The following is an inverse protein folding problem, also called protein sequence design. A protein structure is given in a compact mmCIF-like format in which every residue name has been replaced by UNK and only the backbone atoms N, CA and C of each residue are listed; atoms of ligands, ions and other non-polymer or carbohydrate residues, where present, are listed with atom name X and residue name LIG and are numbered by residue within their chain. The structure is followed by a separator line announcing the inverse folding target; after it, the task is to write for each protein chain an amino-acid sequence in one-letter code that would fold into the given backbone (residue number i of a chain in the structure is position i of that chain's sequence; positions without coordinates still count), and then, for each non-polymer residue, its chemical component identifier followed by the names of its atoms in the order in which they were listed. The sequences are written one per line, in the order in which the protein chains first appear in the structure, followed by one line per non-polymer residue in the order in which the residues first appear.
data_IF_345095292436
#
_entry.id   IF_345095292436
#
_cell.length_a   1.000
_cell.length_b   1.000
_cell.length_c   1.000
_cell.angle_alpha   90.00
_cell.angle_beta   90.00
_cell.angle_gamma   90.00
#
_symmetry.space_group_name_H-M   'P 1'
#
loop_
_entity.id
_entity.type
_entity.pdbx_description
1 polymer ?
#
# COMPACT_ATOMS: atom_id res chain seq x y z
N UNK A 1 -39.33 -35.80 -10.98
CA UNK A 1 -38.06 -36.67 -11.22
C UNK A 1 -36.66 -36.05 -11.15
N UNK A 2 -36.04 -36.12 -10.38
CA UNK A 2 -35.11 -36.99 -10.33
C UNK A 2 -33.85 -36.49 -11.54
N UNK A 3 -32.46 -36.07 -10.61
CA UNK A 3 -31.48 -36.87 -10.52
C UNK A 3 -30.83 -36.58 -9.59
N UNK A 4 -30.68 -37.15 -8.51
CA UNK A 4 -29.13 -37.05 -7.47
C UNK A 4 -28.20 -38.17 -8.08
N UNK A 5 -27.46 -38.17 -8.32
CA UNK A 5 -26.44 -39.13 -8.47
C UNK A 5 -25.56 -38.96 -7.73
N UNK A 6 -25.58 -40.65 -6.65
CA UNK A 6 -24.89 -40.70 -5.82
C UNK A 6 -23.41 -42.05 -6.33
N UNK A 7 -22.34 -41.58 -6.38
CA UNK A 7 -21.35 -42.79 -6.69
C UNK A 7 -21.08 -43.54 -4.77
N UNK A 8 -20.73 -44.73 -4.72
CA UNK A 8 -20.53 -45.84 -4.08
C UNK A 8 -19.61 -46.26 -4.30
N UNK A 9 -18.30 -45.98 -3.50
CA UNK A 9 -16.74 -47.05 -3.91
C UNK A 9 -16.71 -47.80 -2.65
N UNK A 10 -16.53 -49.27 -3.17
CA UNK A 10 -16.57 -50.31 -2.68
C UNK A 10 -14.97 -50.25 -2.35
N UNK A 11 -15.03 -50.24 -0.73
CA UNK A 11 -13.51 -50.29 -0.35
C UNK A 11 -12.92 -51.91 0.26
N UNK A 12 -12.46 -52.50 -0.53
CA UNK A 12 -11.54 -53.60 -0.22
C UNK A 12 -10.28 -53.11 0.19
N UNK A 13 -10.07 -53.66 1.29
CA UNK A 13 -8.88 -53.52 1.64
C UNK A 13 -8.13 -54.45 1.43
N UNK A 14 -6.66 -53.86 0.85
CA UNK A 14 -5.37 -55.05 0.40
C UNK A 14 -4.12 -54.03 0.82
N UNK A 15 -3.54 -54.83 1.76
CA UNK A 15 -2.36 -54.66 2.18
C UNK A 15 -1.12 -54.12 1.27
N UNK A 16 -0.71 -53.02 1.31
CA UNK A 16 0.57 -53.02 0.49
C UNK A 16 1.39 -51.83 1.01
N UNK A 17 2.50 -52.09 1.53
CA UNK A 17 3.51 -51.02 2.50
C UNK A 17 3.79 -50.10 1.58
N UNK A 18 3.46 -48.54 1.65
CA UNK A 18 3.90 -47.38 1.58
C UNK A 18 5.72 -47.76 1.83
N UNK A 19 6.35 -47.62 1.08
CA UNK A 19 7.36 -46.83 0.73
C UNK A 19 7.69 -45.56 0.09
N UNK A 20 8.53 -44.83 1.08
CA UNK A 20 8.40 -42.83 0.53
C UNK A 20 8.60 -43.22 -0.80
N UNK A 21 7.63 -42.68 -1.91
CA UNK A 21 7.84 -42.41 -2.93
C UNK A 21 8.12 -40.44 -2.96
N UNK A 22 9.05 -40.21 -3.33
CA UNK A 22 9.53 -38.72 -3.21
C UNK A 22 8.54 -38.16 -4.69
N UNK A 23 8.11 -37.54 -4.58
CA UNK A 23 7.03 -37.02 -5.08
C UNK A 23 7.61 -35.67 -6.45
N UNK A 24 8.45 -36.37 -7.03
CA UNK A 24 8.86 -35.81 -8.17
C UNK A 24 8.31 -36.14 -9.79
N UNK A 25 7.55 -35.80 -10.42
CA UNK A 25 7.05 -35.39 -11.48
C UNK A 25 5.53 -34.97 -11.51
N UNK A 26 5.90 -33.38 -11.09
CA UNK A 26 3.98 -32.58 -11.78
C UNK A 26 4.07 -32.93 -12.99
N UNK A 27 3.14 -33.15 -13.27
CA UNK A 27 2.36 -33.24 -14.58
C UNK A 27 0.57 -32.88 -14.64
N UNK A 28 0.33 -31.32 -14.12
CA UNK A 28 -0.30 -30.44 -14.44
C UNK A 28 -1.27 -30.02 -12.73
N UNK A 29 -1.93 -28.62 -13.45
CA UNK A 29 -2.68 -27.84 -12.26
C UNK A 29 -3.31 -27.03 -13.40
N UNK A 30 -4.65 -27.41 -13.35
CA UNK A 30 -5.75 -26.34 -14.41
C UNK A 30 -5.47 -24.91 -13.98
N UNK A 31 -5.10 -24.36 -14.48
CA UNK A 31 -5.82 -22.47 -14.59
C UNK A 31 -6.88 -22.48 -15.75
N UNK A 32 -7.68 -21.75 -15.07
CA UNK A 32 -9.60 -21.83 -15.38
C UNK A 32 -9.37 -20.02 -15.29
N UNK A 33 -8.30 -19.69 -16.12
CA UNK A 33 -8.21 -17.83 -16.07
C UNK A 33 -9.44 -17.15 -17.84
N UNK A 34 -9.00 -18.00 -18.44
CA UNK A 34 -9.19 -17.75 -19.76
C UNK A 34 -9.95 -18.48 -20.86
N UNK A 35 -10.07 -19.78 -20.49
CA UNK A 35 -10.98 -20.96 -20.78
C UNK A 35 -10.21 -21.62 -22.32
N UNK A 36 -9.04 -21.47 -22.18
CA UNK A 36 -8.08 -22.26 -23.13
C UNK A 36 -7.19 -23.27 -21.77
N UNK A 37 -7.68 -24.58 -22.68
CA UNK A 37 -7.45 -25.67 -21.68
C UNK A 37 -6.15 -25.99 -22.09
N UNK A 38 -4.74 -25.76 -21.53
CA UNK A 38 -3.66 -25.66 -20.84
C UNK A 38 -3.13 -27.00 -20.59
N UNK A 39 -3.08 -28.41 -21.37
CA UNK A 39 -2.59 -29.51 -21.28
C UNK A 39 -1.29 -29.62 -20.91
N UNK A 40 -0.57 -28.50 -20.66
CA UNK A 40 0.94 -28.54 -20.14
C UNK A 40 1.25 -27.24 -19.79
N UNK A 41 2.43 -26.83 -18.87
CA UNK A 41 3.05 -26.08 -18.88
C UNK A 41 4.17 -25.26 -19.92
N UNK A 42 3.47 -25.94 -21.17
CA UNK A 42 4.38 -25.43 -22.43
C UNK A 42 3.81 -24.35 -22.88
N UNK A 43 4.68 -23.18 -23.10
CA UNK A 43 4.21 -21.92 -23.89
C UNK A 43 5.14 -21.77 -25.01
N UNK A 44 4.24 -21.26 -26.21
CA UNK A 44 4.86 -20.95 -27.50
C UNK A 44 5.42 -20.06 -27.23
N UNK A 45 6.80 -20.48 -28.31
CA UNK A 45 7.63 -18.90 -28.62
C UNK A 45 7.88 -19.29 -29.85
N UNK A 46 6.98 -18.14 -30.63
CA UNK A 46 7.01 -18.29 -32.05
C UNK A 46 8.32 -17.75 -33.18
N UNK A 47 8.73 -18.40 -33.95
CA UNK A 47 10.29 -18.16 -34.52
C UNK A 47 11.13 -18.86 -33.64
N UNK A 48 11.35 -19.83 -33.17
CA UNK A 48 12.50 -19.96 -32.02
C UNK A 48 12.60 -21.35 -32.18
N UNK A 49 13.71 -21.95 -32.28
CA UNK A 49 13.84 -23.18 -32.27
C UNK A 49 14.87 -23.93 -31.22
N UNK A 50 14.27 -24.57 -30.47
CA UNK A 50 15.89 -25.29 -29.37
C UNK A 50 16.78 -26.11 -29.97
N UNK A 51 17.69 -25.69 -30.33
CA UNK A 51 18.58 -26.62 -30.88
C UNK A 51 19.23 -27.68 -30.50
N UNK A 52 18.69 -28.67 -29.91
CA UNK A 52 19.10 -29.66 -29.11
C UNK A 52 18.64 -31.30 -29.83
N UNK A 53 19.63 -32.29 -30.20
CA UNK A 53 19.23 -33.54 -30.57
C UNK A 53 17.19 -33.58 -29.99
N UNK A 54 16.79 -34.07 -30.49
CA UNK A 54 15.29 -34.50 -30.58
C UNK A 54 15.44 -36.45 -30.06
N UNK A 55 15.08 -36.81 -28.84
CA UNK A 55 14.84 -37.71 -28.43
C UNK A 55 13.94 -39.09 -29.68
N UNK A 56 12.64 -38.45 -29.80
CA UNK A 56 11.66 -38.51 -30.93
C UNK A 56 11.67 -37.36 -31.81
N UNK A 57 11.50 -37.40 -33.25
CA UNK A 57 10.96 -37.22 -34.25
C UNK A 57 9.88 -38.00 -34.95
N UNK A 58 8.44 -36.91 -35.12
CA UNK A 58 7.14 -37.85 -35.37
C UNK A 58 6.42 -36.33 -36.58
N UNK A 59 5.92 -37.11 -37.10
CA UNK A 59 4.92 -36.24 -38.23
C UNK A 59 3.62 -35.90 -37.72
N UNK A 60 2.81 -35.35 -37.40
CA UNK A 60 1.29 -34.86 -36.77
C UNK A 60 0.73 -34.03 -37.48
N UNK A 61 -0.75 -34.09 -37.42
CA UNK A 61 -1.65 -33.07 -37.81
C UNK A 61 -1.79 -31.99 -37.65
N UNK A 62 -1.35 -31.40 -36.91
CA UNK A 62 -1.32 -30.03 -35.83
C UNK A 62 -0.53 -30.06 -35.00
N UNK A 63 -0.30 -28.54 -34.38
CA UNK A 63 0.43 -28.50 -33.30
C UNK A 63 -0.13 -28.92 -32.67
N UNK A 64 -1.35 -29.18 -31.96
CA UNK A 64 -1.87 -29.56 -31.03
C UNK A 64 -1.53 -31.05 -30.60
N UNK A 65 -1.56 -31.88 -32.05
CA UNK A 65 -0.82 -33.20 -31.70
C UNK A 65 0.50 -33.42 -30.88
N UNK A 66 1.23 -32.12 -31.45
CA UNK A 66 2.60 -32.03 -31.64
C UNK A 66 3.09 -32.34 -29.54
N UNK A 67 1.93 -31.51 -29.20
CA UNK A 67 1.70 -30.49 -27.54
C UNK A 67 0.98 -31.91 -26.79
N UNK A 68 0.06 -32.85 -27.00
CA UNK A 68 -0.14 -33.65 -26.85
C UNK A 68 1.03 -35.30 -26.42
N UNK A 69 1.48 -35.43 -27.80
CA UNK A 69 3.04 -36.22 -27.71
C UNK A 69 3.62 -36.03 -26.72
N UNK A 70 3.86 -34.60 -26.76
CA UNK A 70 4.91 -34.39 -25.25
C UNK A 70 4.36 -34.57 -24.25
N UNK A 71 2.98 -34.37 -23.62
CA UNK A 71 2.46 -34.22 -22.60
C UNK A 71 2.13 -36.01 -21.90
N UNK A 72 2.16 -36.51 -23.20
CA UNK A 72 1.96 -38.05 -22.73
C UNK A 72 3.26 -38.22 -22.23
N UNK A 73 4.26 -37.95 -23.05
CA UNK A 73 5.71 -38.44 -22.68
C UNK A 73 6.09 -38.41 -21.43
N UNK A 74 6.63 -38.90 -20.58
CA UNK A 74 7.24 -39.19 -19.47
C UNK A 74 8.50 -38.21 -19.58
N UNK A 75 9.71 -38.27 -20.47
CA UNK A 75 10.42 -37.46 -20.70
C UNK A 75 10.84 -36.30 -21.63
N UNK A 76 9.59 -36.12 -22.25
CA UNK A 76 9.29 -34.88 -23.14
C UNK A 76 9.41 -33.19 -22.25
N UNK A 77 10.08 -32.39 -21.98
CA UNK A 77 10.69 -30.88 -21.23
C UNK A 77 9.95 -30.05 -22.15
N UNK A 78 10.37 -30.00 -23.56
CA UNK A 78 10.39 -29.21 -24.40
C UNK A 78 9.75 -29.80 -25.67
N UNK A 79 9.39 -28.83 -26.96
CA UNK A 79 9.27 -29.33 -28.55
C UNK A 79 9.33 -28.40 -28.96
N UNK A 80 9.82 -28.98 -30.28
CA UNK A 80 9.85 -28.24 -31.19
C UNK A 80 9.15 -28.29 -32.60
N UNK A 81 8.35 -27.21 -32.84
CA UNK A 81 6.93 -27.62 -34.30
C UNK A 81 7.51 -27.17 -35.40
N UNK A 82 7.41 -27.64 -36.37
CA UNK A 82 8.20 -27.05 -38.05
C UNK A 82 6.90 -26.56 -38.55
N UNK A 83 6.22 -25.50 -39.27
CA UNK A 83 5.56 -25.09 -39.90
C UNK A 83 5.82 -25.38 -41.45
N UNK A 84 4.97 -25.88 -42.30
CA UNK A 84 5.90 -25.79 -43.67
C UNK A 84 6.45 -26.65 -44.49
N UNK A 85 6.95 -27.74 -43.69
CA UNK A 85 7.58 -28.70 -44.45
C UNK A 85 6.61 -30.08 -44.32
N UNK A 86 5.92 -30.42 -45.36
CA UNK A 86 4.84 -31.26 -45.34
C UNK A 86 5.88 -32.40 -45.95
N UNK A 87 5.25 -33.54 -44.95
CA UNK A 87 5.39 -35.21 -45.75
C UNK A 87 3.90 -35.60 -45.43
N UNK A 88 3.33 -35.98 -46.96
CA UNK A 88 1.89 -36.64 -47.01
C UNK A 88 0.96 -35.75 -45.91
N UNK A 89 0.86 -34.26 -45.96
CA UNK A 89 -0.27 -33.70 -45.24
C UNK A 89 0.27 -34.00 -43.25
N UNK A 90 1.44 -34.14 -43.34
CA UNK A 90 1.75 -33.96 -41.96
C UNK A 90 3.38 -33.26 -41.53
N UNK A 91 2.81 -32.45 -40.80
CA UNK A 91 4.05 -31.49 -40.05
C UNK A 91 5.35 -31.89 -38.78
N UNK A 92 6.42 -31.87 -39.24
CA UNK A 92 7.72 -32.01 -38.14
C UNK A 92 7.06 -31.82 -36.90
N UNK A 93 7.41 -32.25 -36.04
CA UNK A 93 7.07 -32.43 -34.59
C UNK A 93 8.67 -33.21 -33.66
N UNK A 94 9.03 -31.90 -33.08
CA UNK A 94 10.51 -32.93 -32.45
C UNK A 94 10.78 -32.99 -31.03
N UNK A 95 10.08 -33.59 -30.13
CA UNK A 95 9.89 -34.04 -28.62
C UNK A 95 11.81 -33.55 -28.18
N UNK A 96 12.07 -33.21 -26.86
CA UNK A 96 13.05 -32.93 -26.73
C UNK A 96 13.25 -33.41 -25.43
N UNK A 97 14.24 -34.11 -24.22
CA UNK A 97 14.54 -34.27 -23.18
C UNK A 97 15.26 -33.16 -22.26
N UNK A 98 15.08 -31.73 -23.04
CA UNK A 98 15.98 -30.74 -22.12
C UNK A 98 15.03 -29.78 -22.39
N UNK A 99 15.48 -28.34 -22.09
CA UNK A 99 14.64 -26.83 -22.05
C UNK A 99 15.97 -25.64 -22.58
N UNK A 100 14.80 -24.75 -22.87
CA UNK A 100 15.95 -23.58 -22.91
C UNK A 100 16.53 -22.95 -21.34
N UNK A 101 16.16 -23.78 -20.33
CA UNK A 101 16.70 -23.28 -18.94
C UNK A 101 18.28 -24.04 -18.81
N UNK A 102 18.27 -25.14 -19.36
CA UNK A 102 19.48 -25.90 -19.50
C UNK A 102 20.17 -25.10 -20.46
N UNK A 103 19.79 -25.00 -21.42
CA UNK A 103 20.39 -24.88 -22.70
C UNK A 103 20.20 -23.63 -23.74
N UNK A 104 20.32 -22.77 -22.83
CA UNK A 104 19.79 -21.25 -22.84
C UNK A 104 20.16 -20.51 -24.80
N UNK A 105 22.21 -20.89 -24.54
CA UNK A 105 22.45 -20.80 -25.82
C UNK A 105 22.59 -21.17 -27.02
N UNK A 106 21.19 -22.52 -27.25
CA UNK A 106 21.07 -23.63 -28.33
C UNK A 106 19.55 -22.86 -28.28
N UNK A 107 18.97 -21.84 -28.12
CA UNK A 107 17.26 -21.21 -28.14
C UNK A 107 17.94 -19.97 -29.23
N UNK A 108 17.46 -20.46 -30.58
CA UNK A 108 17.74 -19.49 -31.37
C UNK A 108 16.89 -19.09 -32.07
N UNK A 109 16.74 -18.12 -32.54
CA UNK A 109 15.65 -17.43 -33.79
C UNK A 109 15.34 -18.33 -34.95
N UNK A 110 14.12 -18.90 -35.42
CA UNK A 110 14.17 -19.76 -36.52
C UNK A 110 12.87 -19.10 -37.54
N UNK A 111 12.76 -19.05 -38.59
CA UNK A 111 11.79 -18.85 -39.69
C UNK A 111 10.68 -19.60 -39.90
N UNK A 112 11.56 -21.30 -39.46
CA UNK A 112 10.67 -23.05 -39.95
C UNK A 112 10.48 -23.47 -38.47
N UNK A 113 10.25 -22.82 -37.45
CA UNK A 113 10.06 -23.58 -36.20
C UNK A 113 9.96 -22.84 -35.57
N UNK A 114 8.54 -23.06 -34.45
CA UNK A 114 7.91 -23.02 -33.16
C UNK A 114 8.28 -23.62 -31.78
N UNK A 115 9.23 -23.35 -30.84
CA UNK A 115 9.34 -23.65 -29.90
C UNK A 115 8.37 -23.90 -28.46
N UNK A 116 7.97 -25.29 -28.16
CA UNK A 116 7.12 -25.08 -26.86
C UNK A 116 8.22 -25.21 -25.87
N UNK A 117 8.01 -25.21 -24.42
CA UNK A 117 8.81 -25.33 -23.28
C UNK A 117 8.33 -24.59 -22.16
N UNK A 118 8.72 -24.57 -20.96
CA UNK A 118 8.26 -23.90 -20.12
C UNK A 118 9.00 -22.38 -20.01
N UNK A 119 8.57 -21.14 -19.70
CA UNK A 119 8.59 -20.22 -19.51
C UNK A 119 9.33 -19.48 -18.35
N UNK A 120 9.81 -18.86 -17.55
CA UNK A 120 9.98 -18.25 -16.40
C UNK A 120 9.28 -17.81 -16.03
N UNK A 121 8.58 -17.84 -14.79
CA UNK A 121 7.34 -16.75 -14.49
C UNK A 121 7.26 -15.44 -14.75
N UNK A 122 9.18 -14.67 -14.54
CA UNK A 122 8.93 -13.59 -14.90
C UNK A 122 9.52 -13.09 -16.44
N UNK A 123 9.20 -13.82 -17.20
CA UNK A 123 9.07 -13.52 -18.81
C UNK A 123 7.66 -13.01 -19.56
N UNK A 124 6.81 -13.56 -18.15
CA UNK A 124 5.19 -13.37 -18.83
C UNK A 124 4.91 -11.73 -17.51
N UNK A 125 5.89 -11.05 -16.89
CA UNK A 125 5.75 -9.78 -16.90
C UNK A 125 4.59 -9.95 -15.56
N UNK A 126 4.71 -11.02 -14.68
CA UNK A 126 3.68 -10.79 -13.64
C UNK A 126 3.27 -9.73 -12.60
N UNK A 127 3.99 -8.78 -12.49
CA UNK A 127 4.06 -8.15 -11.47
C UNK A 127 2.92 -6.50 -12.21
N UNK A 128 2.24 -6.06 -11.64
CA UNK A 128 1.69 -5.03 -12.33
C UNK A 128 2.40 -3.77 -11.28
N UNK A 129 1.52 -2.88 -11.73
CA UNK A 129 2.28 -1.71 -11.36
C UNK A 129 3.20 -0.86 -11.18
N UNK A 130 4.09 -1.57 -11.82
CA UNK A 130 5.73 -1.53 -11.69
C UNK A 130 6.33 -2.13 -10.66
N UNK A 131 6.23 -3.25 -10.38
CA UNK A 131 6.59 -3.97 -9.88
C UNK A 131 7.55 -4.42 -10.42
N UNK A 132 9.01 -4.55 -9.61
CA UNK A 132 10.12 -5.45 -10.44
C UNK A 132 9.88 -7.22 -9.96
N UNK A 133 9.99 -8.29 -11.15
CA UNK A 133 9.78 -9.57 -11.25
C UNK A 133 11.63 -10.18 -10.77
N UNK A 134 11.03 -10.89 -9.97
CA UNK A 134 12.37 -11.81 -9.41
C UNK A 134 11.88 -13.34 -9.34
N UNK A 135 12.89 -14.16 -10.19
CA UNK A 135 12.71 -15.61 -10.43
C UNK A 135 12.68 -16.07 -8.80
N UNK A 136 12.49 -17.10 -8.66
CA UNK A 136 12.61 -18.23 -7.26
C UNK A 136 13.32 -19.65 -7.32
N UNK A 137 14.36 -19.26 -7.26
CA UNK A 137 15.64 -20.72 -7.50
C UNK A 137 14.63 -21.82 -6.97
N UNK A 138 14.95 -23.12 -7.92
CA UNK A 138 14.55 -24.34 -8.05
C UNK A 138 13.01 -24.79 -7.87
N UNK A 139 12.18 -23.79 -8.08
CA UNK A 139 10.53 -23.69 -8.18
C UNK A 139 10.15 -22.83 -9.21
N UNK A 140 8.84 -23.16 -10.15
CA UNK A 140 8.45 -22.38 -11.35
C UNK A 140 7.53 -21.41 -10.09
N UNK A 141 8.37 -20.30 -9.66
CA UNK A 141 7.28 -19.21 -8.84
C UNK A 141 8.42 -18.14 -9.08
N UNK A 142 7.44 -16.81 -9.28
CA UNK A 142 8.25 -15.50 -8.58
C UNK A 142 8.13 -14.67 -7.47
N UNK A 143 8.54 -13.87 -7.24
CA UNK A 143 8.50 -12.93 -6.47
C UNK A 143 8.61 -11.54 -7.11
N UNK A 144 7.46 -10.52 -6.76
CA UNK A 144 7.56 -9.65 -6.78
C UNK A 144 8.17 -8.57 -5.78
N UNK A 145 9.11 -6.95 -6.49
CA UNK A 145 9.30 -6.35 -5.61
C UNK A 145 8.31 -5.30 -5.60
N UNK A 146 7.67 -5.17 -4.94
CA UNK A 146 6.34 -4.12 -5.11
C UNK A 146 6.84 -2.65 -5.00
N UNK A 147 6.65 -1.42 -5.55
CA UNK A 147 6.44 -0.24 -5.51
C UNK A 147 6.43 -0.06 -3.98
N UNK A 148 6.78 1.03 -3.31
CA UNK A 148 5.87 1.74 -2.15
C UNK A 148 4.50 2.43 -2.36
N UNK A 149 3.73 1.56 -1.60
CA UNK A 149 2.17 2.04 -1.36
C UNK A 149 1.45 0.57 -2.16
N UNK A 150 2.02 -0.49 -2.65
CA UNK A 150 1.60 -1.71 -3.18
C UNK A 150 1.65 -2.93 -2.74
N UNK A 151 1.20 -4.05 -2.53
CA UNK A 151 1.29 -5.14 -1.69
C UNK A 151 0.60 -6.50 -2.94
N UNK A 152 0.84 -7.93 -2.35
CA UNK A 152 0.13 -8.62 -3.29
C UNK A 152 1.28 -9.13 -3.67
N UNK A 153 1.07 -10.61 -4.78
CA UNK A 153 1.75 -11.39 -5.30
C UNK A 153 2.66 -10.99 -6.19
N UNK A 154 1.60 -9.95 -6.91
CA UNK A 154 1.71 -8.97 -8.06
C UNK A 154 1.76 -7.86 -8.08
N UNK A 155 1.85 -7.38 -6.48
CA UNK A 155 1.56 -5.88 -6.70
C UNK A 155 0.83 -5.43 -6.99
N UNK A 156 -0.73 -6.36 -7.15
CA UNK A 156 -1.97 -6.31 -7.14
C UNK A 156 -3.02 -5.25 -6.30
N UNK A 157 -2.58 -5.25 -5.36
CA UNK A 157 -3.20 -4.26 -3.61
C UNK A 157 -2.62 -2.89 -3.68
N UNK A 158 -3.45 -2.09 -3.41
CA UNK A 158 -2.91 -0.91 -2.86
C UNK A 158 -3.59 -0.90 -1.47
N UNK A 159 -3.08 -0.31 -0.58
CA UNK A 159 -3.16 -0.11 0.68
C UNK A 159 -3.82 1.65 0.51
N UNK A 160 -5.04 1.16 1.71
CA UNK A 160 -5.75 2.89 2.05
C UNK A 160 -5.56 3.10 3.38
N UNK A 161 -4.42 3.15 3.90
CA UNK A 161 -3.71 4.20 4.68
C UNK A 161 -2.11 3.37 5.37
N UNK A 162 -1.72 4.24 5.93
CA UNK A 162 -0.31 4.62 6.41
C UNK A 162 -0.21 3.17 7.53
N UNK A 163 -1.26 2.82 8.05
CA UNK A 163 -1.47 1.96 9.30
C UNK A 163 -1.43 0.99 8.35
N UNK A 164 -2.00 0.42 7.44
CA UNK A 164 -1.81 -0.95 6.26
C UNK A 164 -0.64 -1.19 5.75
N UNK A 165 0.28 -0.09 5.30
CA UNK A 165 1.71 -0.09 5.10
C UNK A 165 1.97 -0.45 6.16
N UNK A 166 2.75 -0.06 6.97
CA UNK A 166 2.79 -0.53 8.52
C UNK A 166 2.96 -2.05 8.79
N UNK A 167 1.24 -2.40 8.56
CA UNK A 167 1.28 -3.91 8.57
C UNK A 167 1.76 -4.83 7.60
N UNK A 168 2.10 -4.21 6.12
CA UNK A 168 2.98 -4.79 5.77
C UNK A 168 4.30 -4.95 5.28
N UNK A 169 4.96 -4.76 6.48
CA UNK A 169 6.37 -4.41 6.87
C UNK A 169 7.00 -3.10 6.30
N UNK A 170 6.26 -1.60 5.58
CA UNK A 170 6.54 -0.75 4.99
C UNK A 170 6.84 0.09 6.67
N UNK A 171 8.35 -0.16 7.06
CA UNK A 171 8.45 1.07 8.13
C UNK A 171 9.37 2.72 8.49
N UNK A 172 9.16 2.56 6.90
CA UNK A 172 10.35 4.30 6.85
C UNK A 172 9.10 4.98 6.67
N UNK A 173 9.51 6.16 7.28
CA UNK A 173 8.73 7.39 7.31
C UNK A 173 9.11 7.80 5.17
N UNK A 174 7.85 8.62 5.29
CA UNK A 174 7.88 9.28 3.79
C UNK A 174 6.86 9.21 2.86
N UNK A 175 6.70 10.01 1.59
CA UNK A 175 5.86 9.58 0.85
C UNK A 175 5.25 8.32 0.39
N UNK A 176 3.87 8.07 0.21
CA UNK A 176 3.16 7.03 0.16
C UNK A 176 2.21 7.31 -0.88
N UNK A 177 2.09 6.35 -1.85
CA UNK A 177 0.78 5.92 -2.50
C UNK A 177 -0.64 5.43 -1.87
N UNK A 178 -1.59 5.91 -1.70
CA UNK A 178 -3.11 5.33 -1.06
C UNK A 178 -4.03 5.35 -1.91
N UNK A 179 -5.11 4.20 -1.38
CA UNK A 179 -6.48 3.61 -2.42
C UNK A 179 -7.06 4.74 -1.46
N UNK A 180 -7.67 5.60 -1.92
CA UNK A 180 -8.95 6.15 -1.18
C UNK A 180 -10.39 5.53 -2.02
N UNK A 181 -11.35 5.16 -1.40
CA UNK A 181 -12.60 5.00 -2.56
C UNK A 181 -12.69 3.93 -2.86
N UNK A 182 -11.63 2.65 -3.03
CA UNK A 182 -11.78 1.82 -3.87
C UNK A 182 -11.38 2.57 -4.93
N UNK A 183 -10.61 3.48 -5.30
CA UNK A 183 -10.45 3.81 -7.04
C UNK A 183 -9.61 4.78 -6.76
N UNK A 184 -9.57 6.02 -6.29
CA UNK A 184 -9.02 7.11 -6.10
C UNK A 184 -7.31 6.92 -5.46
N UNK A 185 -6.00 7.19 -5.99
CA UNK A 185 -5.15 7.03 -5.39
C UNK A 185 -4.51 8.29 -5.77
N UNK A 186 -3.58 8.32 -4.45
CA UNK A 186 -3.18 9.95 -4.04
C UNK A 186 -2.33 9.68 -3.06
N UNK A 187 -0.94 10.47 -3.35
CA UNK A 187 0.06 10.80 -1.74
C UNK A 187 -0.05 11.50 -0.90
N UNK A 188 0.37 10.99 0.36
CA UNK A 188 0.26 11.12 1.49
C UNK A 188 1.81 11.01 1.83
N UNK A 189 1.71 11.68 3.20
CA UNK A 189 3.13 10.95 4.14
C UNK A 189 2.79 10.56 5.08
N UNK A 190 3.54 9.01 5.16
CA UNK A 190 3.10 8.57 6.58
C UNK A 190 4.46 8.61 7.27
N UNK A 191 4.12 8.97 8.39
CA UNK A 191 4.78 8.49 9.61
C UNK A 191 4.64 7.23 10.23
N UNK A 192 5.77 6.38 9.97
CA UNK A 192 5.97 4.57 10.90
C UNK A 192 6.76 4.56 11.84
N UNK A 193 7.29 5.71 12.55
CA UNK A 193 8.07 5.85 13.64
C UNK A 193 7.22 6.40 14.84
N UNK A 194 6.74 7.31 14.53
CA UNK A 194 6.40 8.24 16.20
C UNK A 194 5.08 7.32 16.66
N UNK A 195 5.32 6.82 18.40
CA UNK A 195 4.12 6.64 19.06
C UNK A 195 3.92 5.24 18.38
N UNK A 196 4.60 4.74 17.69
CA UNK A 196 4.45 2.54 16.81
C UNK A 196 3.99 2.98 15.53
N UNK A 197 3.80 4.12 14.48
CA UNK A 197 4.00 4.03 13.33
C UNK A 197 2.33 4.12 12.94
N UNK A 198 2.07 4.20 11.78
CA UNK A 198 1.16 3.85 10.91
C UNK A 198 -0.21 5.28 10.98
N UNK A 199 0.93 6.79 10.80
CA UNK A 199 -0.17 7.58 10.78
C UNK A 199 0.18 8.30 9.43
N UNK A 200 -0.91 8.83 9.39
CA UNK A 200 -1.20 9.38 8.00
C UNK A 200 -1.65 10.89 7.98
N UNK A 201 -0.68 11.60 7.13
CA UNK A 201 -1.22 13.25 7.59
C UNK A 201 -2.39 13.65 6.54
N UNK A 202 -3.32 13.76 7.25
CA UNK A 202 -4.67 14.92 6.47
C UNK A 202 -4.72 15.79 6.56
N UNK A 203 -3.73 16.57 7.31
CA UNK A 203 -4.22 17.95 7.53
C UNK A 203 -2.83 18.83 8.26
N UNK A 204 -1.58 19.79 7.50
CA UNK A 204 -1.16 20.39 8.50
C UNK A 204 -1.29 22.16 8.16
N UNK A 205 -0.51 22.60 9.15
CA UNK A 205 -1.09 24.36 9.51
C UNK A 205 0.85 24.62 9.36
N UNK A 206 0.46 25.96 8.75
CA UNK A 206 2.04 26.19 8.02
C UNK A 206 2.35 27.94 9.13
N UNK A 207 2.79 28.03 10.59
CA UNK A 207 3.23 29.34 10.97
C UNK A 207 3.79 30.60 9.72
N UNK A 208 3.34 31.57 10.08
CA UNK A 208 3.42 32.46 9.06
C UNK A 208 2.36 32.88 7.75
N UNK A 209 1.99 31.69 7.79
CA UNK A 209 0.92 31.68 6.09
C UNK A 209 -0.41 32.17 7.16
N UNK A 210 -1.43 33.07 6.03
CA UNK A 210 -2.10 33.46 6.43
C UNK A 210 -3.47 32.91 5.79
N UNK A 211 -4.69 32.85 6.56
CA UNK A 211 -5.68 32.23 6.07
C UNK A 211 -6.66 32.77 5.05
N UNK A 212 -6.49 34.45 4.80
CA UNK A 212 -7.18 34.93 3.60
C UNK A 212 -8.70 35.68 4.89
N UNK A 213 -8.95 36.17 5.78
CA UNK A 213 -10.33 36.27 6.18
C UNK A 213 -11.16 34.98 6.64
N UNK A 214 -10.55 33.78 6.53
CA UNK A 214 -11.23 32.42 7.20
C UNK A 214 -9.95 31.85 8.30
N UNK A 215 -10.53 31.36 9.35
CA UNK A 215 -9.78 30.82 10.28
C UNK A 215 -9.52 29.02 10.08
N UNK A 216 -8.35 28.99 11.17
CA UNK A 216 -7.81 27.41 10.53
C UNK A 216 -9.16 26.45 11.09
N UNK A 217 -9.88 26.37 11.88
CA UNK A 217 -11.12 25.74 12.25
C UNK A 217 -12.39 25.71 10.73
N UNK A 218 -12.28 26.87 10.60
CA UNK A 218 -13.46 27.09 8.86
C UNK A 218 -12.24 26.09 7.93
N UNK A 219 -11.15 26.46 7.74
CA UNK A 219 -10.08 25.36 7.06
C UNK A 219 -10.13 23.95 6.77
N UNK A 220 -10.44 23.41 8.37
CA UNK A 220 -10.95 21.98 9.09
C UNK A 220 -11.85 21.43 8.54
N UNK A 221 -13.09 22.49 8.74
CA UNK A 221 -14.53 22.01 8.64
C UNK A 221 -14.62 22.11 6.83
N UNK A 222 -14.39 22.83 5.89
CA UNK A 222 -14.85 22.70 4.46
C UNK A 222 -14.56 21.74 3.98
N UNK A 223 -15.58 21.79 2.97
CA UNK A 223 -15.35 20.60 2.27
C UNK A 223 -14.33 20.38 1.21
N UNK A 224 -13.65 21.56 0.81
CA UNK A 224 -12.55 21.32 -0.22
C UNK A 224 -11.02 20.99 0.33
N UNK A 225 -10.31 20.55 -0.73
CA UNK A 225 -9.26 19.90 -0.22
C UNK A 225 -8.43 21.48 -0.21
N UNK A 226 -7.10 21.45 0.40
CA UNK A 226 -5.93 22.29 0.00
C UNK A 226 -4.50 21.49 -0.45
N UNK A 227 -4.17 21.73 -1.38
CA UNK A 227 -2.72 21.36 -1.65
C UNK A 227 -2.57 20.03 -1.77
N UNK A 228 -3.88 19.53 -1.89
CA UNK A 228 -3.39 17.53 -1.33
C UNK A 228 -2.76 17.28 -3.17
N UNK A 229 -2.96 18.05 -4.42
CA UNK A 229 -2.16 17.51 -5.88
C UNK A 229 -0.22 17.72 -5.49
N UNK A 230 -0.16 18.30 -4.40
CA UNK A 230 1.41 19.22 -4.46
C UNK A 230 2.20 18.72 -3.68
N UNK A 231 3.37 18.02 -3.96
CA UNK A 231 3.83 16.96 -3.25
C UNK A 231 4.92 17.68 -2.19
N UNK A 232 5.49 18.91 -2.31
CA UNK A 232 6.18 19.16 -1.16
C UNK A 232 4.96 20.30 -0.04
N UNK A 233 3.90 20.02 -0.41
CA UNK A 233 2.94 20.20 0.41
C UNK A 233 3.00 18.84 1.60
N UNK A 234 3.73 17.53 1.65
CA UNK A 234 3.57 16.79 2.57
C UNK A 234 5.02 16.56 3.11
N UNK A 235 5.74 17.35 2.45
CA UNK A 235 7.20 17.43 3.47
C UNK A 235 6.73 18.13 5.27
N UNK A 236 7.09 17.53 6.12
CA UNK A 236 7.17 17.54 7.37
C UNK A 236 7.60 19.09 8.01
N UNK A 237 8.57 19.63 7.49
CA UNK A 237 8.62 21.19 7.82
C UNK A 237 8.36 22.33 7.00
N UNK A 238 8.51 23.36 6.99
CA UNK A 238 8.35 24.40 6.74
C UNK A 238 8.41 25.17 5.48
N UNK A 239 9.13 24.56 4.74
CA UNK A 239 9.76 24.73 3.47
C UNK A 239 8.46 25.20 2.33
N UNK A 240 7.84 24.16 2.60
CA UNK A 240 6.21 24.96 1.76
C UNK A 240 5.32 25.88 2.65
N UNK A 241 5.62 27.05 2.01
CA UNK A 241 4.89 27.85 2.56
C UNK A 241 3.24 27.85 2.79
N UNK A 242 2.79 26.66 2.27
CA UNK A 242 1.01 27.15 2.34
C UNK A 242 0.32 25.97 3.49
N UNK A 243 -0.65 25.81 3.71
CA UNK A 243 -1.50 24.92 4.39
C UNK A 243 -1.76 23.58 3.66
N UNK A 244 -1.81 22.48 3.99
CA UNK A 244 -2.02 20.99 3.73
C UNK A 244 -3.68 20.04 4.26
N UNK A 245 -4.36 19.98 3.36
CA UNK A 245 -5.50 19.10 3.83
C UNK A 245 -5.84 18.73 2.86
N UNK A 246 -6.43 17.13 2.93
CA UNK A 246 -6.70 15.74 2.02
C UNK A 246 -8.21 15.63 2.04
N UNK A 247 -8.74 15.20 1.32
CA UNK A 247 -9.87 14.35 0.88
C UNK A 247 -10.38 13.63 1.88
N UNK A 248 -9.34 13.03 3.25
CA UNK A 248 -9.89 12.11 4.11
C UNK A 248 -10.86 13.07 5.29
N UNK A 249 -10.36 14.25 5.71
CA UNK A 249 -10.98 15.01 6.48
C UNK A 249 -12.17 15.23 6.57
N UNK A 250 -12.83 16.33 4.57
CA UNK A 250 -14.36 16.36 4.81
C UNK A 250 -14.89 14.65 4.71
N UNK A 251 -14.24 13.59 4.64
CA UNK A 251 -14.82 12.06 4.12
C UNK A 251 -14.43 11.67 5.54
N UNK A 252 -14.93 11.97 6.78
CA UNK A 252 -14.40 11.28 8.07
C UNK A 252 -15.28 10.00 8.25
N UNK A 253 -16.54 10.02 7.59
CA UNK A 253 -17.14 8.92 7.45
C UNK A 253 -16.58 7.56 7.01
N UNK A 254 -15.93 7.87 5.71
CA UNK A 254 -14.88 6.69 4.45
C UNK A 254 -13.94 6.55 5.49
N UNK A 255 -13.20 7.69 6.14
CA UNK A 255 -11.65 7.15 6.48
C UNK A 255 -11.81 6.29 7.52
N UNK A 256 -12.91 6.73 8.49
CA UNK A 256 -13.14 5.75 10.11
C UNK A 256 -12.04 5.58 10.61
N UNK A 257 -11.10 6.61 11.41
CA UNK A 257 -10.00 6.91 11.91
C UNK A 257 -10.05 6.04 13.13
N UNK A 258 -9.26 5.39 13.62
CA UNK A 258 -9.40 4.95 15.24
C UNK A 258 -8.70 5.63 16.36
N UNK A 259 -7.41 6.59 15.42
CA UNK A 259 -6.61 7.60 16.21
C UNK A 259 -6.70 8.08 15.89
N UNK A 260 -6.52 9.46 16.32
CA UNK A 260 -6.13 10.52 16.21
C UNK A 260 -5.13 11.84 16.40
N UNK A 261 -3.86 11.95 15.72
CA UNK A 261 -2.38 12.61 16.77
C UNK A 261 -2.80 13.98 16.35
N UNK A 262 -2.51 15.01 17.40
CA UNK A 262 -1.93 16.15 16.99
C UNK A 262 -0.35 16.27 16.95
N UNK A 263 0.53 16.32 16.27
CA UNK A 263 2.25 16.38 16.66
C UNK A 263 2.36 18.00 15.79
N UNK A 264 3.48 18.14 16.56
CA UNK A 264 3.94 19.85 16.32
C UNK A 264 5.42 19.68 16.27
N UNK A 265 5.59 20.10 15.06
CA UNK A 265 6.76 20.19 14.28
C UNK A 265 8.28 21.40 14.78
N UNK A 266 8.94 21.53 15.28
CA UNK A 266 9.69 22.59 15.24
C UNK A 266 10.53 22.86 14.08
N UNK A 267 10.75 24.46 13.65
CA UNK A 267 11.17 24.63 12.36
C UNK A 267 12.90 24.09 12.32
N UNK A 268 13.47 24.02 13.01
CA UNK A 268 14.73 23.82 12.93
C UNK A 268 15.33 22.73 13.89
N UNK A 269 15.16 21.57 14.25
CA UNK A 269 15.73 20.09 15.08
C UNK A 269 16.01 19.27 14.05
N UNK A 270 17.18 18.70 14.95
CA UNK A 270 17.37 17.43 14.51
C UNK A 270 16.40 15.86 15.06
N UNK A 271 15.70 16.25 15.80
CA UNK A 271 14.40 15.58 16.22
C UNK A 271 12.57 16.52 15.71
N UNK A 272 12.18 16.44 15.08
CA UNK A 272 11.13 17.62 14.35
C UNK A 272 10.17 17.42 15.35
N UNK A 273 9.25 15.83 16.19
CA UNK A 273 8.78 15.91 16.77
C UNK A 273 8.57 16.32 17.78
N UNK A 274 8.02 17.92 18.68
CA UNK A 274 8.04 18.28 19.77
C UNK A 274 7.67 18.04 20.59
N UNK A 275 6.43 18.17 20.68
CA UNK A 275 5.12 17.00 21.31
C UNK A 275 3.98 16.98 20.53
N UNK A 276 3.27 15.47 21.18
CA UNK A 276 2.18 14.89 20.44
C UNK A 276 1.40 14.66 21.88
N UNK A 277 -0.33 14.83 21.04
CA UNK A 277 -1.10 14.63 21.97
C UNK A 277 -2.27 13.78 20.75
N UNK A 278 -2.79 12.21 21.42
CA UNK A 278 -3.65 10.97 20.93
C UNK A 278 -4.57 11.25 21.46
N UNK A 279 -5.66 10.78 20.76
CA UNK A 279 -6.99 10.96 20.44
C UNK A 279 -7.58 9.45 20.12
N UNK A 280 -8.72 8.96 20.72
CA UNK A 280 -9.29 7.65 20.46
C UNK A 280 -10.08 8.24 19.59
N UNK A 281 -10.56 8.08 18.10
CA UNK A 281 -11.61 8.73 16.99
C UNK A 281 -12.52 7.57 16.55
N UNK A 282 -12.55 6.52 17.35
CA UNK A 282 -13.38 5.21 17.28
C UNK A 282 -14.91 5.95 17.19
N UNK A 283 -15.81 5.85 16.47
CA UNK A 283 -16.76 5.94 16.26
C UNK A 283 -17.24 7.43 16.52
N UNK A 284 -16.46 7.86 16.07
CA UNK A 284 -16.38 9.90 15.93
C UNK A 284 -16.47 11.02 14.84
N UNK A 285 -16.84 11.69 14.75
CA UNK A 285 -16.88 12.64 13.25
C UNK A 285 -15.51 13.64 13.36
N UNK A 286 -15.68 14.53 12.09
CA UNK A 286 -14.52 15.24 11.78
C UNK A 286 -14.72 16.61 13.16
N UNK A 287 -16.04 16.39 14.50
CA UNK A 287 -15.91 17.64 14.94
C UNK A 287 -15.62 17.57 16.64
N UNK A 288 -16.21 16.13 16.66
CA UNK A 288 -15.85 15.76 18.48
C UNK A 288 -15.05 14.58 18.52
N UNK A 289 -13.71 14.48 17.72
CA UNK A 289 -12.65 13.64 18.16
C UNK A 289 -11.95 14.24 18.89
N UNK A 290 -11.84 15.68 18.38
CA UNK A 290 -10.64 16.14 19.80
C UNK A 290 -11.73 17.05 20.43
N UNK A 291 -11.56 15.83 21.74
CA UNK A 291 -12.25 16.28 23.04
C UNK A 291 -11.79 15.51 24.02
N UNK A 292 -11.69 15.75 25.60
CA UNK A 292 -10.74 15.62 26.65
C UNK A 292 -11.47 13.82 27.13
N UNK A 293 -12.52 13.48 26.74
CA UNK A 293 -12.99 12.13 27.05
C UNK A 293 -12.51 10.94 25.83
N UNK A 294 -11.89 11.34 25.16
CA UNK A 294 -11.09 10.58 24.00
C UNK A 294 -9.47 10.78 23.89
N UNK A 295 -8.65 11.55 25.13
CA UNK A 295 -7.65 11.37 25.38
C UNK A 295 -7.21 9.95 25.45
N UNK A 296 -6.18 9.31 24.92
CA UNK A 296 -5.60 7.99 24.93
C UNK A 296 -3.66 8.48 25.77
N UNK A 297 -3.25 9.71 24.96
CA UNK A 297 -2.08 9.99 25.42
C UNK A 297 -1.89 11.66 25.17
N UNK A 298 -1.58 12.59 26.64
CA UNK A 298 -1.02 13.71 27.03
C UNK A 298 -0.01 13.79 27.43
N UNK A 299 0.66 14.98 26.66
CA UNK A 299 1.95 15.59 27.10
C UNK A 299 2.03 16.62 28.69
N UNK A 300 0.19 16.82 28.65
CA UNK A 300 0.03 17.33 30.18
C UNK A 300 -0.14 16.69 31.09
N UNK A 301 0.48 16.30 32.10
CA UNK A 301 0.01 15.40 33.47
C UNK A 301 -1.33 16.22 34.07
N UNK A 302 -1.73 17.27 34.22
CA UNK A 302 -2.72 18.07 34.69
C UNK A 302 -4.03 18.38 33.92
N UNK A 303 -3.64 17.62 31.95
CA UNK A 303 -4.95 17.77 31.33
C UNK A 303 -6.46 17.38 31.80
N UNK A 304 -6.08 15.89 32.12
CA UNK A 304 -7.33 15.38 32.62
C UNK A 304 -7.86 15.67 34.04
N UNK A 305 -7.42 16.25 34.80
CA UNK A 305 -7.57 16.32 36.10
C UNK A 305 -8.36 18.21 36.23
N UNK A 306 -7.80 18.99 35.52
CA UNK A 306 -8.46 20.17 35.50
C UNK A 306 -9.33 20.23 35.28
N UNK A 307 -9.90 21.34 34.81
CA UNK A 307 -11.11 22.22 34.36
C UNK A 307 -10.90 22.63 32.90
N UNK A 308 -11.25 22.52 32.12
CA UNK A 308 -11.10 23.07 31.00
C UNK A 308 -12.50 24.03 30.19
N UNK A 309 -12.78 25.08 30.10
CA UNK A 309 -13.62 26.37 29.96
C UNK A 309 -13.54 26.21 28.11
N UNK A 310 -12.36 25.84 27.32
CA UNK A 310 -12.65 25.50 25.82
C UNK A 310 -11.83 24.15 25.50
N UNK A 311 -12.71 23.35 24.91
CA UNK A 311 -11.82 22.14 24.24
C UNK A 311 -11.88 21.57 23.29
N UNK A 312 -12.31 22.28 21.88
CA UNK A 312 -12.61 21.89 20.55
C UNK A 312 -11.78 22.43 19.72
N UNK A 313 -11.76 21.87 18.39
CA UNK A 313 -11.56 23.16 17.38
C UNK A 313 -11.98 23.82 16.44
N UNK A 314 -13.21 24.35 17.36
CA UNK A 314 -13.91 25.56 16.95
C UNK A 314 -13.11 26.50 17.83
N UNK A 315 -13.08 25.88 19.08
CA UNK A 315 -12.25 26.73 20.30
C UNK A 315 -13.20 28.24 20.61
N UNK A 316 -12.52 28.94 20.42
CA UNK A 316 -13.59 30.57 21.49
C UNK A 316 -13.54 31.75 20.01
N UNK A 317 -14.74 32.27 20.54
CA UNK A 317 -14.65 33.36 19.86
C UNK A 317 -14.35 33.62 18.60
N UNK A 318 -14.45 32.71 17.58
CA UNK A 318 -14.35 32.83 16.06
C UNK A 318 -12.95 32.94 15.62
N UNK A 319 -12.00 32.96 16.79
CA UNK A 319 -10.68 33.43 16.44
C UNK A 319 -9.50 32.59 16.84
N UNK A 320 -9.74 31.54 18.41
CA UNK A 320 -8.73 30.63 18.55
C UNK A 320 -9.62 29.45 18.04
N UNK A 321 -8.67 28.44 17.54
CA UNK A 321 -8.79 27.43 17.21
C UNK A 321 -7.91 26.01 17.78
N UNK A 322 -8.24 25.08 17.81
CA UNK A 322 -7.93 24.03 18.72
C UNK A 322 -7.79 23.96 19.77
N UNK A 323 -8.65 24.87 20.69
CA UNK A 323 -8.30 25.35 21.46
C UNK A 323 -8.09 24.52 22.90
N UNK A 324 -7.34 24.07 23.92
CA UNK A 324 -7.71 23.45 25.02
C UNK A 324 -7.02 24.60 25.75
N UNK A 325 -7.45 25.11 26.64
CA UNK A 325 -8.24 26.09 27.19
C UNK A 325 -8.56 26.08 29.02
N UNK A 326 -7.52 26.51 30.17
CA UNK A 326 -7.98 26.28 31.47
C UNK A 326 -8.58 27.90 31.93
N UNK A 327 -8.64 28.77 31.49
CA UNK A 327 -9.36 30.04 31.71
C UNK A 327 -9.09 30.89 30.33
N UNK A 328 -10.30 30.99 29.99
CA UNK A 328 -10.52 32.48 28.67
C UNK A 328 -11.14 33.74 29.35
N UNK A 329 -10.31 34.78 29.78
CA UNK A 329 -10.84 35.80 30.46
C UNK A 329 -9.66 37.21 30.12
N UNK A 330 -10.30 37.72 28.51
CA UNK A 330 -10.04 38.77 28.04
C UNK A 330 -8.60 39.14 28.07
N UNK A 331 -7.92 37.95 27.88
CA UNK A 331 -6.41 38.57 27.71
C UNK A 331 -5.39 38.09 28.95
N UNK A 332 -5.30 38.60 29.41
CA UNK A 332 -4.14 38.98 30.88
C UNK A 332 -4.17 38.07 31.71
N UNK A 333 -5.34 36.87 32.12
CA UNK A 333 -5.74 35.67 32.83
C UNK A 333 -5.88 34.77 31.60
N UNK A 334 -5.23 35.18 30.37
CA UNK A 334 -5.90 33.55 29.56
C UNK A 334 -4.76 32.27 29.80
N UNK A 335 -5.24 31.21 30.12
CA UNK A 335 -4.17 30.13 30.39
C UNK A 335 -4.73 28.66 30.21
N UNK A 336 -3.84 27.88 29.83
CA UNK A 336 -4.13 26.93 28.31
C UNK A 336 -2.93 25.74 28.47
N UNK A 337 -3.00 25.24 27.28
CA UNK A 337 -2.33 23.73 27.13
C UNK A 337 -1.54 24.25 25.57
N UNK A 338 -3.32 24.47 24.70
CA UNK A 338 -3.06 24.02 23.40
C UNK A 338 -3.88 25.79 22.32
N UNK A 339 -3.19 26.26 21.63
CA UNK A 339 -3.93 27.32 21.12
C UNK A 339 -3.74 27.41 19.35
N UNK A 340 -3.93 27.65 18.62
CA UNK A 340 -4.13 28.16 17.34
C UNK A 340 -4.57 29.99 17.32
N UNK A 341 -3.49 30.24 17.31
CA UNK A 341 -3.69 31.81 17.81
C UNK A 341 -3.90 33.08 16.57
N UNK A 342 -4.93 33.78 16.72
CA UNK A 342 -4.91 34.92 15.86
C UNK A 342 -4.36 36.08 16.04
N UNK A 343 -4.88 37.05 16.40
CA UNK A 343 -3.89 38.52 16.66
C UNK A 343 -4.27 39.52 17.36
N UNK A 344 -5.56 39.13 18.25
CA UNK A 344 -6.74 39.81 19.50
C UNK A 344 -5.75 39.75 20.45
N UNK A 345 -5.31 39.54 21.23
CA UNK A 345 -4.65 39.18 22.36
C UNK A 345 -3.42 39.85 22.26
N UNK A 346 -2.74 41.00 23.27
CA UNK A 346 -1.30 41.42 23.37
C UNK A 346 -0.40 40.02 23.46
N UNK A 347 -0.40 38.68 23.59
CA UNK A 347 0.29 37.56 24.05
C UNK A 347 0.23 37.08 22.66
N UNK A 348 -0.74 37.06 21.59
CA UNK A 348 -0.93 36.48 20.04
C UNK A 348 -0.12 37.55 19.28
N UNK A 349 0.03 38.63 19.24
CA UNK A 349 0.67 39.52 18.25
C UNK A 349 2.42 39.65 18.69
N UNK A 350 3.09 38.75 19.11
CA UNK A 350 3.95 38.41 19.19
C UNK A 350 4.88 37.31 18.39
N UNK A 351 3.84 36.57 18.13
CA UNK A 351 4.16 35.56 17.05
C UNK A 351 3.59 35.59 15.66
N UNK A 352 4.10 34.96 14.56
CA UNK A 352 3.65 35.45 13.06
C UNK A 352 1.37 34.84 13.19
N UNK A 353 0.90 34.88 12.22
CA UNK A 353 -0.59 34.64 12.06
C UNK A 353 -0.03 32.71 11.77
N UNK A 354 -1.60 32.26 12.07
CA UNK A 354 -1.26 30.60 11.89
C UNK A 354 -0.69 30.06 13.24
N UNK A 355 0.22 30.44 13.77
CA UNK A 355 0.81 29.70 15.23
C UNK A 355 0.48 28.93 16.06
N UNK A 356 0.96 27.94 16.57
CA UNK A 356 0.09 26.76 17.25
C UNK A 356 0.73 27.48 18.10
N UNK A 357 0.44 27.84 19.47
CA UNK A 357 1.12 27.89 20.91
C UNK A 357 0.80 26.69 21.69
N UNK A 358 1.71 26.15 22.34
CA UNK A 358 1.50 25.06 23.47
C UNK A 358 2.46 25.28 24.95
N UNK A 359 1.75 24.96 25.62
CA UNK A 359 2.11 24.60 27.20
C UNK A 359 3.56 24.08 26.75
N UNK A 360 5.20 24.53 27.42
CA UNK A 360 6.35 24.01 27.35
C UNK A 360 6.15 23.17 28.85
N UNK A 361 5.20 23.48 29.76
CA UNK A 361 5.46 22.82 30.96
C UNK A 361 4.84 21.35 30.86
N UNK A 362 4.85 20.45 31.74
CA UNK A 362 3.85 19.34 31.86
C UNK A 362 3.28 19.36 32.24
N UNK A 363 2.11 20.87 32.46
CA UNK A 363 1.22 21.69 33.52
C UNK A 363 0.52 22.45 31.89
N UNK A 364 -0.55 23.29 32.45
CA UNK A 364 -0.76 24.46 31.42
C UNK A 364 0.51 25.87 31.56
N UNK A 365 -0.02 26.55 31.15
CA UNK A 365 0.87 27.78 31.08
C UNK A 365 -0.18 29.04 31.04
N UNK A 366 0.43 30.35 31.46
CA UNK A 366 -0.32 31.67 31.44
C UNK A 366 0.46 31.94 29.99
N UNK A 367 -0.92 32.66 29.07
CA UNK A 367 -0.34 32.86 27.97
C UNK A 367 0.66 34.26 27.54
N UNK A 368 0.41 35.56 28.79
CA UNK A 368 0.74 36.23 28.41
C UNK A 368 3.04 36.25 29.28
N UNK A 369 3.22 35.35 29.88
CA UNK A 369 4.50 35.02 30.03
C UNK A 369 5.18 33.58 29.37
N UNK A 370 4.46 33.16 28.55
CA UNK A 370 4.34 32.27 27.34
C UNK A 370 6.24 33.01 26.28
N UNK A 371 6.64 32.44 26.00
CA UNK A 371 7.86 33.26 25.35
C UNK A 371 8.48 34.37 25.54
N UNK A 372 8.45 34.68 27.13
CA UNK A 372 9.34 36.06 27.76
C UNK A 372 10.68 35.49 28.15
N UNK A 373 11.72 35.56 27.58
CA UNK A 373 13.17 35.28 28.49
C UNK A 373 13.02 36.45 29.31
#
# INVERSE_FOLDING_TARGET
MTLKLYCTVFVSIFLFQFKEAIFTDYKSSLDVSDGILDFANLFSFPNYLLNATPFVSLFVYGEQDCLQACTENPRCRSLNFKEGSQLHGKLLCELLDTDKFKSLKLFVPSLDFHHFGATAPCELDPCENGGTCHPVEMAYDFKCACPPGLFGKQCENLTKSCAELLDAGITNNGVYKILFNNSQVFDVYCDQSSRGGGWTMVFKVVSGVSVNGSSISQLWFSSETINENRSEALNIDSSFKEHYKNRFVPNWHLAKPKEVQIALYKRNGSDPETLSIVFNSTNSDDKNWFSKSRIVHSPWTDLESEHQNYFSIKGCCNERNFYISKIHNNCPNDEGWLAFISSVCPWERRFPPSTVLYSNRTTYTNWNHYGKI
#
